data_IF_553569735028
#
_entry.id   IF_553569735028
#
_cell.length_a   1.000
_cell.length_b   1.000
_cell.length_c   1.000
_cell.angle_alpha   90.00
_cell.angle_beta   90.00
_cell.angle_gamma   90.00
#
_symmetry.space_group_name_H-M   'P 1'
#
loop_
_entity.id
_entity.type
_entity.pdbx_description
1 polymer ?
#
# COMPACT_ATOMS: atom_id res chain seq x y z
N UNK A 1 -4.26 0.97 -0.96
CA UNK A 1 -3.23 -0.14 -1.61
C UNK A 1 -3.16 -1.41 -1.51
N UNK A 2 -3.46 -2.39 -2.66
CA UNK A 2 -3.26 -3.93 -2.01
C UNK A 2 -1.84 -4.63 -2.10
N UNK A 3 -0.95 -3.98 -2.67
CA UNK A 3 0.06 -4.45 -3.01
C UNK A 3 1.33 -4.32 -1.29
N UNK A 4 1.01 -3.49 -0.58
CA UNK A 4 1.72 -2.55 0.48
C UNK A 4 0.96 -3.01 1.56
N UNK A 5 1.58 -3.36 2.35
CA UNK A 5 0.64 -3.37 3.76
C UNK A 5 0.11 -1.71 4.52
N UNK A 6 -1.10 -2.04 4.68
CA UNK A 6 -1.98 -0.51 5.65
C UNK A 6 -1.04 0.31 6.56
N UNK A 7 -0.19 -0.80 7.25
CA UNK A 7 0.56 -0.54 8.20
C UNK A 7 1.93 -1.95 8.08
N UNK A 8 3.10 -1.09 7.83
CA UNK A 8 4.53 -2.00 7.99
C UNK A 8 4.93 -1.99 8.84
N UNK A 9 5.26 -3.19 9.39
CA UNK A 9 5.63 -3.45 10.88
C UNK A 9 6.59 -4.25 10.38
N UNK A 10 8.02 -3.87 10.70
CA UNK A 10 9.32 -4.63 11.10
C UNK A 10 10.24 -4.13 12.27
N UNK A 11 10.74 -5.39 12.47
CA UNK A 11 11.87 -5.06 13.21
C UNK A 11 13.24 -4.31 12.24
N UNK A 12 13.75 -3.08 13.56
CA UNK A 12 14.81 -2.37 12.27
C UNK A 12 15.23 -1.67 13.32
N UNK A 13 16.34 -0.68 13.06
CA UNK A 13 16.81 0.67 13.61
C UNK A 13 16.39 1.99 12.05
N UNK A 14 16.02 2.96 12.62
CA UNK A 14 15.94 4.05 12.50
C UNK A 14 16.66 5.27 12.81
N UNK A 15 16.90 5.78 11.25
CA UNK A 15 17.85 6.83 11.52
C UNK A 15 16.84 7.93 11.07
N UNK A 16 17.32 9.73 11.80
CA UNK A 16 15.89 10.62 10.79
C UNK A 16 16.24 11.50 11.18
N UNK A 17 16.31 12.78 10.40
CA UNK A 17 16.50 13.85 10.42
C UNK A 17 15.19 14.89 10.16
N UNK A 18 15.64 16.30 10.35
CA UNK A 18 14.86 17.66 9.59
C UNK A 18 15.63 18.84 10.09
N UNK A 19 15.61 19.15 8.24
CA UNK A 19 16.34 20.73 8.19
C UNK A 19 14.59 21.32 7.78
N UNK A 20 14.72 22.88 7.78
CA UNK A 20 13.98 23.83 7.14
C UNK A 20 12.71 22.94 5.81
N UNK A 21 13.13 22.54 5.33
CA UNK A 21 12.48 22.06 3.72
C UNK A 21 12.73 20.75 3.76
N UNK A 22 13.29 20.03 4.49
CA UNK A 22 12.91 18.41 4.23
C UNK A 22 13.15 17.64 5.54
N UNK A 23 12.48 16.55 5.10
CA UNK A 23 12.79 15.58 6.39
C UNK A 23 13.22 14.55 5.99
N UNK A 24 14.34 13.49 6.72
CA UNK A 24 14.71 12.61 5.92
C UNK A 24 14.88 11.25 7.00
N UNK A 25 14.37 9.58 6.60
CA UNK A 25 14.65 8.80 7.11
C UNK A 25 15.22 7.75 6.62
N UNK A 26 16.01 6.98 7.16
CA UNK A 26 16.53 5.63 6.67
C UNK A 26 16.77 4.62 7.96
N UNK A 27 16.36 3.32 7.36
CA UNK A 27 15.92 2.22 8.05
C UNK A 27 16.80 1.22 8.19
N UNK A 28 17.51 0.36 8.63
CA UNK A 28 17.84 -1.34 8.48
C UNK A 28 16.86 -1.72 9.33
N UNK A 29 16.41 -2.80 8.60
CA UNK A 29 14.90 -3.73 8.82
C UNK A 29 15.61 -4.68 8.62
N UNK A 30 14.66 -5.95 9.52
CA UNK A 30 14.39 -7.75 8.62
C UNK A 30 13.71 -7.23 7.46
N UNK A 31 14.56 -8.56 6.78
CA UNK A 31 13.96 -8.88 5.56
C UNK A 31 12.49 -9.35 5.40
N UNK A 32 12.06 -8.97 4.60
CA UNK A 32 10.51 -9.95 3.82
C UNK A 32 10.46 -11.20 4.60
N UNK A 33 8.93 -11.61 4.45
CA UNK A 33 8.97 -13.26 4.25
C UNK A 33 8.18 -13.61 3.15
N UNK A 34 9.00 -14.08 2.19
CA UNK A 34 8.49 -14.84 1.02
C UNK A 34 7.49 -15.64 1.10
N UNK A 35 7.57 -16.69 2.10
CA UNK A 35 6.72 -17.96 2.08
C UNK A 35 4.99 -17.05 2.18
N UNK A 36 4.64 -15.97 2.40
CA UNK A 36 3.93 -14.77 2.74
C UNK A 36 2.80 -14.53 1.26
N UNK A 37 4.17 -14.43 0.25
CA UNK A 37 3.63 -13.39 -0.75
C UNK A 37 2.73 -14.21 -1.67
N UNK A 38 1.88 -13.53 -2.58
CA UNK A 38 0.55 -13.93 -3.23
C UNK A 38 0.28 -13.03 -4.25
N UNK A 39 -0.49 -14.27 -5.35
CA UNK A 39 -1.14 -13.32 -6.88
C UNK A 39 -1.69 -11.94 -6.05
N UNK A 40 -2.62 -11.87 -5.00
CA UNK A 40 -3.64 -10.98 -5.04
C UNK A 40 -3.33 -9.45 -3.86
N UNK A 41 -1.69 -10.14 -3.49
CA UNK A 41 -1.16 -8.82 -2.51
C UNK A 41 0.10 -8.38 -2.38
N UNK A 42 0.42 -9.22 -3.45
CA UNK A 42 2.24 -9.42 -3.65
C UNK A 42 2.96 -9.96 -2.15
N UNK A 43 3.59 -8.61 -1.98
CA UNK A 43 4.83 -8.74 -0.41
C UNK A 43 3.58 -8.52 0.72
N UNK A 44 2.47 -7.98 0.44
CA UNK A 44 1.69 -7.49 1.42
C UNK A 44 1.33 -8.28 2.93
N UNK A 45 1.72 -9.56 3.03
CA UNK A 45 1.46 -10.51 4.06
C UNK A 45 2.66 -10.93 4.50
N UNK A 46 4.14 -10.74 3.37
CA UNK A 46 5.06 -10.67 3.95
C UNK A 46 5.93 -9.80 4.39
N UNK A 47 5.29 -8.80 4.44
CA UNK A 47 5.82 -7.26 5.15
C UNK A 47 4.51 -7.07 6.70
N UNK A 48 3.73 -7.54 6.82
CA UNK A 48 2.81 -7.39 7.55
C UNK A 48 3.13 -8.90 8.82
N UNK A 49 3.76 -9.11 9.68
CA UNK A 49 3.87 -10.35 10.96
C UNK A 49 3.23 -9.84 11.87
N UNK A 50 2.26 -10.58 12.17
CA UNK A 50 1.64 -10.35 13.72
C UNK A 50 2.76 -10.16 14.62
N UNK A 51 3.49 -10.80 14.86
CA UNK A 51 4.84 -11.08 15.77
C UNK A 51 5.88 -9.86 16.17
N UNK A 52 5.89 -9.31 17.33
CA UNK A 52 6.47 -8.53 16.75
C UNK A 52 7.95 -8.59 17.37
N UNK A 53 8.58 -9.77 16.82
CA UNK A 53 9.87 -10.26 16.71
C UNK A 53 10.22 -11.17 15.53
N UNK A 54 10.69 -10.48 14.01
CA UNK A 54 11.10 -11.55 13.30
C UNK A 54 12.32 -12.24 13.18
N UNK A 55 12.03 -13.19 12.81
CA UNK A 55 13.42 -13.73 12.90
C UNK A 55 14.68 -12.92 11.27
N UNK A 56 15.06 -12.84 11.84
CA UNK A 56 16.43 -11.66 11.00
C UNK A 56 17.41 -12.14 10.59
N UNK A 57 17.60 -13.45 9.84
CA UNK A 57 17.86 -14.08 8.65
C UNK A 57 18.36 -13.48 7.55
N UNK A 58 18.01 -12.25 6.82
CA UNK A 58 17.79 -11.29 6.25
C UNK A 58 17.59 -9.92 6.85
N UNK A 59 18.35 -8.86 5.51
CA UNK A 59 18.48 -7.57 6.02
C UNK A 59 17.43 -6.70 5.02
N UNK A 60 16.96 -5.57 5.20
CA UNK A 60 16.43 -4.41 4.17
C UNK A 60 16.63 -3.49 4.70
N UNK A 61 16.88 -2.25 3.45
CA UNK A 61 17.20 -1.21 3.98
C UNK A 61 15.85 -0.25 2.99
N UNK A 62 15.74 1.05 4.29
CA UNK A 62 14.23 1.63 3.42
C UNK A 62 14.46 3.09 3.70
N UNK A 63 14.58 3.67 2.97
CA UNK A 63 14.81 5.33 2.56
C UNK A 63 13.63 6.53 2.18
N UNK A 64 13.95 6.91 2.65
CA UNK A 64 12.50 8.77 2.71
C UNK A 64 13.00 9.52 2.79
N UNK A 65 12.43 10.72 2.11
CA UNK A 65 12.96 11.80 1.66
C UNK A 65 11.31 12.23 1.51
N UNK A 66 11.05 13.83 2.20
CA UNK A 66 10.15 14.16 2.57
C UNK A 66 10.41 15.89 2.10
N UNK A 67 10.01 16.54 0.70
CA UNK A 67 9.75 18.04 0.37
C UNK A 67 9.05 18.55 1.18
N UNK A 68 9.44 19.70 2.20
CA UNK A 68 8.22 20.77 2.43
C UNK A 68 8.62 22.58 1.69
N UNK A 69 9.46 22.64 1.13
CA UNK A 69 9.70 24.05 0.37
C UNK A 69 8.60 24.77 -0.11
N UNK A 70 7.27 24.51 -0.63
CA UNK A 70 6.08 24.61 -0.80
C UNK A 70 4.78 25.02 -0.12
N UNK A 71 4.48 25.84 0.43
CA UNK A 71 3.41 25.95 1.88
C UNK A 71 1.90 25.35 1.13
N UNK A 72 1.88 24.65 1.79
CA UNK A 72 0.51 23.38 1.23
C UNK A 72 1.22 22.69 0.89
N UNK A 73 2.24 22.05 0.76
CA UNK A 73 2.24 20.89 -0.41
C UNK A 73 3.66 20.17 0.46
N UNK A 74 3.33 19.03 0.59
CA UNK A 74 4.51 17.93 0.29
C UNK A 74 4.44 17.06 -0.68
N UNK A 75 5.87 16.94 -0.64
CA UNK A 75 6.51 15.77 -1.89
C UNK A 75 6.82 14.43 -0.92
N UNK A 76 6.94 13.43 -1.25
CA UNK A 76 7.33 12.50 -0.92
C UNK A 76 7.81 11.40 -1.81
N UNK A 77 9.18 11.02 -1.77
CA UNK A 77 9.65 9.94 -2.39
C UNK A 77 10.31 8.89 -1.30
N UNK A 78 10.30 7.42 -1.62
CA UNK A 78 10.64 6.57 -0.63
C UNK A 78 10.88 5.35 -1.41
N UNK A 79 11.61 4.42 -0.68
CA UNK A 79 12.05 3.30 -1.75
C UNK A 79 12.83 2.05 -0.58
N UNK A 80 12.67 0.87 -0.95
CA UNK A 80 12.75 -0.29 -0.30
C UNK A 80 13.89 -1.34 -0.87
N UNK A 81 14.87 -1.64 -0.24
CA UNK A 81 15.28 -2.67 -1.01
C UNK A 81 15.75 -3.89 0.08
N UNK A 82 15.58 -5.13 0.45
CA UNK A 82 15.60 -6.24 0.70
C UNK A 82 15.82 -7.58 0.37
N UNK A 83 15.86 -8.65 0.95
CA UNK A 83 16.02 -10.32 0.86
C UNK A 83 14.93 -10.41 1.67
N UNK A 84 14.03 -11.55 0.68
CA UNK A 84 12.69 -12.09 1.66
C UNK A 84 13.02 -13.74 1.48
N UNK A 85 13.58 -14.56 0.97
CA UNK A 85 14.12 -15.73 0.95
C UNK A 85 15.04 -16.20 1.60
N UNK A 86 14.66 -17.38 2.84
CA UNK A 86 15.46 -17.63 3.72
C UNK A 86 15.29 -16.93 5.66
N UNK A 87 13.91 -16.46 5.40
CA UNK A 87 13.49 -14.73 6.50
C UNK A 87 12.37 -15.72 7.09
N UNK A 88 12.48 -16.77 6.98
CA UNK A 88 10.87 -17.43 8.06
C UNK A 88 11.85 -18.44 8.71
N UNK A 89 10.74 -18.79 10.06
CA UNK A 89 10.79 -19.73 10.73
C UNK A 89 10.50 -21.41 10.24
N UNK A 90 11.09 -21.96 10.51
CA UNK A 90 11.76 -23.33 9.83
C UNK A 90 10.94 -24.16 9.21
N UNK A 91 10.14 -23.37 8.31
CA UNK A 91 10.16 -24.31 6.80
C UNK A 91 10.93 -23.62 5.63
N UNK A 92 11.88 -23.90 5.90
CA UNK A 92 12.58 -23.74 4.53
C UNK A 92 12.29 -24.55 3.60
N UNK A 93 11.37 -24.41 2.32
CA UNK A 93 11.62 -25.35 1.12
C UNK A 93 12.89 -25.60 1.41
N UNK A 94 13.68 -26.57 1.44
CA UNK A 94 14.59 -27.27 1.34
C UNK A 94 15.84 -27.08 0.26
N UNK A 95 16.47 -26.43 0.08
CA UNK A 95 17.74 -26.23 -1.06
C UNK A 95 17.54 -24.98 -1.76
N UNK A 96 16.19 -23.92 -1.25
CA UNK A 96 16.22 -23.14 -2.41
C UNK A 96 16.96 -21.61 -1.57
N UNK A 97 17.38 -21.67 -0.37
CA UNK A 97 18.20 -20.63 0.60
C UNK A 97 19.21 -20.70 0.21
N UNK A 98 20.25 -21.58 -0.54
CA UNK A 98 21.63 -21.16 -0.45
C UNK A 98 21.70 -20.50 -1.85
N UNK A 99 21.03 -20.19 -3.33
CA UNK A 99 20.93 -19.88 -4.19
C UNK A 99 20.38 -18.77 -4.50
N UNK A 100 19.02 -18.47 -4.32
CA UNK A 100 18.38 -17.37 -4.53
C UNK A 100 18.16 -16.54 -3.19
N UNK A 101 18.31 -15.24 -4.13
CA UNK A 101 17.64 -14.00 -2.74
C UNK A 101 16.17 -13.93 -2.59
N UNK A 102 15.54 -13.90 -3.50
CA UNK A 102 14.65 -12.99 -3.58
C UNK A 102 14.08 -11.74 -3.18
N UNK A 103 14.87 -10.43 -4.05
CA UNK A 103 15.41 -9.32 -4.11
C UNK A 103 13.88 -8.29 -4.43
N UNK A 104 13.78 -7.72 -3.26
CA UNK A 104 12.30 -7.32 -3.04
C UNK A 104 13.02 -5.70 -3.15
N UNK A 105 12.42 -5.12 -4.56
CA UNK A 105 12.47 -3.12 -4.43
C UNK A 105 11.04 -2.84 -4.50
N UNK A 106 11.12 -2.06 -3.57
CA UNK A 106 9.71 -0.63 -3.70
C UNK A 106 10.35 0.64 -3.95
N UNK A 107 9.65 1.24 -5.06
CA UNK A 107 10.02 2.59 -5.15
C UNK A 107 8.09 3.39 -4.97
N UNK A 108 8.42 4.24 -4.25
CA UNK A 108 6.91 5.50 -4.13
C UNK A 108 7.02 6.53 -3.60
N UNK A 109 6.03 7.32 -4.84
CA UNK A 109 6.29 8.56 -4.85
C UNK A 109 4.79 8.61 -4.07
N UNK A 110 4.84 9.85 -3.33
CA UNK A 110 3.09 10.99 -2.68
C UNK A 110 3.48 11.98 -2.37
N UNK A 111 2.51 12.44 -2.90
CA UNK A 111 2.17 14.03 -2.69
C UNK A 111 1.04 14.28 -1.38
N UNK A 112 1.07 15.35 -0.84
CA UNK A 112 -0.35 16.10 -0.42
C UNK A 112 -0.28 17.49 -0.47
N UNK A 113 -1.54 18.27 -1.41
CA UNK A 113 -1.70 18.94 -1.47
C UNK A 113 -2.77 19.73 -0.36
N UNK A 114 -2.62 21.06 0.63
CA UNK A 114 -3.35 21.67 1.22
C UNK A 114 -3.35 23.04 1.50
N UNK A 115 -3.83 23.78 0.63
CA UNK A 115 -4.52 24.84 0.50
C UNK A 115 -5.40 25.27 -0.11
N UNK A 116 -5.56 26.33 -0.38
CA UNK A 116 -6.55 27.27 -0.94
C UNK A 116 -8.34 26.48 -1.07
N UNK A 117 -8.75 25.62 0.25
CA UNK A 117 -9.67 25.10 0.35
C UNK A 117 -9.30 23.56 -0.92
N UNK A 118 -8.73 23.25 -0.98
CA UNK A 118 -8.40 21.96 -1.76
C UNK A 118 -7.81 21.71 -0.68
N UNK A 119 -7.67 20.10 -0.99
CA UNK A 119 -6.97 18.64 -0.50
C UNK A 119 -6.75 18.00 -1.74
N UNK A 120 -5.42 17.97 -1.86
CA UNK A 120 -5.24 16.97 -2.97
C UNK A 120 -4.43 15.91 -2.57
N UNK A 121 -4.45 14.39 -2.67
CA UNK A 121 -3.15 13.49 -2.42
C UNK A 121 -2.84 12.52 -3.68
N UNK A 122 -2.13 12.29 -3.75
CA UNK A 122 -1.55 11.28 -4.69
C UNK A 122 -0.57 10.19 -4.59
N UNK A 123 -0.27 8.90 -4.56
CA UNK A 123 0.58 7.84 -4.62
C UNK A 123 0.62 7.36 -5.80
N UNK A 124 1.99 6.56 -6.20
CA UNK A 124 2.66 5.56 -6.84
C UNK A 124 3.48 5.02 -6.07
N UNK A 125 3.37 3.44 -6.30
CA UNK A 125 3.51 2.56 -6.10
C UNK A 125 4.59 2.12 -7.19
N UNK A 126 5.64 1.40 -7.42
CA UNK A 126 6.32 0.14 -8.29
C UNK A 126 7.41 -0.59 -6.89
N UNK A 127 6.76 -2.13 -7.57
CA UNK A 127 7.75 -3.40 -6.57
C UNK A 127 8.03 -3.64 -7.61
N UNK A 128 9.25 -4.81 -7.18
CA UNK A 128 10.10 -5.50 -8.30
C UNK A 128 10.55 -6.92 -7.46
N UNK A 129 10.46 -7.62 -7.64
CA UNK A 129 10.96 -8.98 -7.30
C UNK A 129 11.63 -10.44 -7.42
N UNK A 130 13.05 -10.05 -7.39
CA UNK A 130 14.11 -11.52 -8.08
C UNK A 130 13.44 -12.47 -7.93
N UNK A 131 13.98 -13.57 -8.74
CA UNK A 131 13.31 -14.93 -8.06
C UNK A 131 12.17 -15.58 -8.13
N UNK A 132 11.40 -14.56 -8.55
CA UNK A 132 10.28 -15.27 -8.48
C UNK A 132 9.84 -16.41 -9.73
N UNK A 133 10.21 -16.38 -10.25
CA UNK A 133 9.87 -18.07 -11.08
C UNK A 133 9.95 -19.19 -10.65
N UNK A 134 11.55 -19.12 -9.25
CA UNK A 134 11.79 -20.04 -9.02
C UNK A 134 10.82 -20.23 -7.79
N UNK A 135 11.13 -18.89 -6.80
CA UNK A 135 9.91 -19.12 -5.72
C UNK A 135 8.39 -20.12 -6.17
N UNK A 136 7.93 -19.10 -7.45
CA UNK A 136 6.57 -19.91 -7.56
C UNK A 136 6.94 -21.51 -8.15
N UNK A 137 8.01 -21.67 -8.31
CA UNK A 137 8.37 -23.60 -8.56
C UNK A 137 8.44 -24.12 -7.66
N UNK A 138 8.88 -23.58 -6.53
CA UNK A 138 8.79 -24.17 -5.09
C UNK A 138 7.46 -24.15 -4.17
N UNK A 139 6.72 -23.67 -4.70
CA UNK A 139 5.46 -23.56 -4.07
C UNK A 139 4.41 -24.14 -4.89
N UNK A 140 4.95 -24.15 -6.07
CA UNK A 140 3.87 -25.12 -7.08
C UNK A 140 4.34 -26.96 -6.51
N UNK A 141 5.94 -27.31 -6.46
CA UNK A 141 6.42 -28.17 -5.56
C UNK A 141 6.34 -28.76 -4.44
N UNK A 142 6.18 -27.90 -3.33
CA UNK A 142 5.12 -28.00 -1.89
C UNK A 142 3.88 -28.55 -2.18
N UNK A 143 2.83 -27.62 -2.95
CA UNK A 143 1.85 -28.15 -3.10
C UNK A 143 1.38 -29.17 -3.54
N UNK A 144 2.15 -29.61 -4.45
CA UNK A 144 1.81 -30.96 -4.86
C UNK A 144 2.26 -32.26 -3.91
N UNK A 145 3.03 -32.33 -2.93
CA UNK A 145 3.51 -32.88 -1.91
C UNK A 145 2.23 -32.56 -1.03
N UNK A 146 1.32 -31.74 -0.99
CA UNK A 146 0.33 -31.65 0.14
C UNK A 146 -0.48 -32.14 0.46
N UNK A 147 -0.88 -33.41 1.09
CA UNK A 147 -2.29 -34.05 0.37
C UNK A 147 -3.40 -33.16 0.70
N UNK A 148 -3.52 -31.90 1.36
CA UNK A 148 -4.28 -30.41 1.26
C UNK A 148 -3.95 -29.53 0.18
N UNK A 149 -4.42 -30.12 -1.35
CA UNK A 149 -4.41 -29.16 -2.41
C UNK A 149 -4.69 -27.74 -1.92
N UNK A 150 -3.52 -27.02 -1.55
CA UNK A 150 -4.19 -25.35 -1.44
C UNK A 150 -3.95 -24.54 -2.80
N UNK A 151 -4.64 -23.38 -3.19
CA UNK A 151 -4.49 -22.78 -4.24
C UNK A 151 -3.02 -22.72 -4.52
N UNK A 152 -3.18 -22.52 -5.74
CA UNK A 152 -1.26 -22.41 -6.48
C UNK A 152 -1.03 -20.80 -5.63
N UNK A 153 -0.29 -20.96 -4.69
CA UNK A 153 0.24 -19.66 -4.52
C UNK A 153 1.24 -19.22 -5.50
N UNK A 154 1.05 -18.23 -6.58
CA UNK A 154 2.19 -17.69 -7.56
C UNK A 154 2.33 -15.95 -6.86
N UNK A 155 3.17 -15.80 -7.25
CA UNK A 155 3.90 -14.44 -7.12
C UNK A 155 4.35 -13.79 -8.58
N UNK A 156 4.11 -12.52 -8.54
CA UNK A 156 4.30 -11.61 -9.79
C UNK A 156 5.70 -10.93 -9.73
N UNK A 157 6.58 -10.91 -10.61
CA UNK A 157 8.15 -10.71 -9.97
C UNK A 157 8.00 -9.07 -10.58
N UNK A 158 6.90 -8.35 -10.94
CA UNK A 158 6.02 -7.27 -10.74
C UNK A 158 4.96 -6.63 -10.00
N UNK A 159 4.77 -5.65 -9.67
CA UNK A 159 3.71 -4.82 -9.18
C UNK A 159 3.46 -3.42 -9.32
N UNK A 160 2.24 -3.03 -9.44
CA UNK A 160 2.17 -1.06 -8.90
C UNK A 160 1.13 -1.11 -9.14
N UNK A 161 0.59 -0.14 -8.11
CA UNK A 161 -0.54 1.19 -7.70
C UNK A 161 -0.11 2.24 -8.12
N UNK A 162 -1.40 3.37 -8.31
CA UNK A 162 -1.42 4.24 -8.17
C UNK A 162 -2.79 5.01 -8.32
N UNK A 163 -2.49 6.08 -7.20
CA UNK A 163 -4.34 6.87 -6.95
C UNK A 163 -3.81 8.03 -7.17
N UNK A 164 -5.22 9.12 -6.90
CA UNK A 164 -5.16 10.47 -6.88
C UNK A 164 -6.60 10.35 -6.39
N UNK A 165 -6.56 11.67 -5.63
CA UNK A 165 -7.82 11.66 -4.85
C UNK A 165 -7.89 13.52 -4.58
N UNK A 166 -8.62 14.58 -4.76
CA UNK A 166 -8.83 15.56 -4.44
C UNK A 166 -10.41 16.35 -4.15
N UNK A 167 -10.76 17.08 -3.19
CA UNK A 167 -11.57 17.22 -2.52
C UNK A 167 -11.53 19.16 -2.27
N UNK A 168 -12.55 19.47 -2.78
CA UNK A 168 -12.98 20.84 -2.40
C UNK A 168 -13.81 21.12 -1.19
N UNK A 169 -13.60 22.28 -0.49
CA UNK A 169 -14.20 22.70 0.51
C UNK A 169 -15.05 23.70 0.07
N UNK A 170 -16.80 23.38 0.21
CA UNK A 170 -17.94 23.99 -0.79
C UNK A 170 -18.43 25.02 -0.47
N UNK A 171 -18.42 24.54 1.50
CA UNK A 171 -18.71 26.07 2.38
C UNK A 171 -17.51 27.07 2.65
N UNK A 172 -16.70 26.89 2.13
CA UNK A 172 -15.48 28.25 2.06
C UNK A 172 -16.11 29.21 1.30
N UNK A 173 -16.86 29.03 0.45
CA UNK A 173 -17.74 29.80 -0.21
C UNK A 173 -19.02 30.07 0.01
N UNK A 174 -19.47 29.75 1.09
CA UNK A 174 -20.94 30.07 1.79
C UNK A 174 -20.38 31.18 3.41
N UNK A 175 -20.93 32.55 3.63
CA UNK A 175 -20.75 32.91 4.61
C UNK A 175 -20.79 32.78 5.93
N UNK A 176 -22.36 32.27 5.88
CA UNK A 176 -22.78 31.35 7.64
C UNK A 176 -21.86 30.27 7.51
N UNK A 177 -21.46 29.20 6.46
CA UNK A 177 -20.63 27.78 7.12
C UNK A 177 -19.69 27.94 7.50
N UNK A 178 -18.93 28.75 6.75
CA UNK A 178 -17.31 29.33 6.70
C UNK A 178 -17.38 29.91 8.22
N UNK A 179 -18.05 31.51 8.79
CA UNK A 179 -18.48 31.93 9.71
C UNK A 179 -18.54 31.17 11.44
N UNK A 180 -19.46 29.78 10.95
CA UNK A 180 -19.47 28.60 11.94
C UNK A 180 -18.56 27.78 12.01
N UNK A 181 -17.51 27.52 11.16
CA UNK A 181 -16.28 26.98 11.04
C UNK A 181 -16.64 25.45 10.82
N UNK A 182 -17.91 25.65 9.95
CA UNK A 182 -18.21 24.38 9.40
C UNK A 182 -17.78 23.99 7.86
N UNK A 183 -17.19 22.53 7.69
CA UNK A 183 -16.32 22.06 6.20
C UNK A 183 -17.43 21.17 5.69
N UNK A 184 -17.47 21.04 4.29
CA UNK A 184 -18.15 20.05 3.32
C UNK A 184 -17.03 20.28 2.51
N UNK A 185 -16.38 18.90 2.11
CA UNK A 185 -15.71 18.98 1.28
C UNK A 185 -16.38 17.47 0.09
N UNK A 186 -16.35 18.08 -1.24
CA UNK A 186 -16.84 17.40 -1.91
C UNK A 186 -15.54 16.80 -2.66
N UNK A 187 -15.32 15.04 -3.06
CA UNK A 187 -14.11 14.92 -3.36
C UNK A 187 -13.89 13.46 -4.58
N UNK A 188 -13.56 13.73 -5.58
CA UNK A 188 -12.87 12.89 -6.33
C UNK A 188 -12.29 11.43 -5.76
N UNK A 189 -12.07 10.16 -6.29
CA UNK A 189 -10.95 9.46 -6.23
C UNK A 189 -10.87 8.71 -7.72
N UNK A 190 -9.47 7.84 -7.79
CA UNK A 190 -9.19 7.13 -8.65
C UNK A 190 -7.69 6.51 -8.17
N UNK A 191 -8.21 4.94 -8.52
CA UNK A 191 -7.00 4.11 -8.12
C UNK A 191 -7.11 3.16 -8.81
N UNK A 192 -5.58 2.84 -9.09
CA UNK A 192 -5.44 1.57 -9.93
C UNK A 192 -4.41 0.77 -9.31
N UNK A 193 -4.45 -0.44 -9.22
CA UNK A 193 -3.31 -1.15 -8.87
C UNK A 193 -3.54 -3.24 -9.79
N UNK A 194 -2.24 -3.00 -9.90
CA UNK A 194 -2.20 -4.62 -10.27
C UNK A 194 -0.74 -5.51 -9.34
N UNK A 195 -1.46 -6.40 -8.31
CA UNK A 195 -0.18 -6.81 -7.59
C UNK A 195 0.21 -7.84 -8.59
N UNK A 196 -0.36 -8.57 -9.54
CA UNK A 196 -0.06 -9.50 -10.73
C UNK A 196 0.61 -8.73 -11.99
N UNK A 197 1.22 -7.88 -12.28
CA UNK A 197 1.58 -6.83 -13.52
C UNK A 197 2.31 -7.89 -14.17
N UNK A 198 3.07 -8.58 -13.95
CA UNK A 198 4.04 -9.92 -15.07
C UNK A 198 3.17 -11.09 -14.92
N UNK A 199 3.07 -11.72 -15.85
CA UNK A 199 2.47 -13.20 -15.83
C UNK A 199 4.06 -13.98 -16.11
N UNK A 200 4.28 -14.68 -15.06
CA UNK A 200 5.39 -15.60 -15.00
C UNK A 200 5.44 -16.87 -15.54
N UNK A 201 4.02 -17.27 -15.39
CA UNK A 201 3.38 -18.54 -15.90
C UNK A 201 2.01 -18.92 -17.48
N UNK A 202 2.14 -17.92 -18.07
CA UNK A 202 1.23 -17.67 -19.04
C UNK A 202 -0.34 -18.10 -18.31
N UNK A 203 -0.40 -17.34 -17.11
CA UNK A 203 -1.60 -17.53 -16.58
C UNK A 203 -2.57 -16.34 -16.60
N UNK A 204 -3.06 -15.99 -17.12
CA UNK A 204 -3.98 -14.61 -17.03
C UNK A 204 -4.59 -14.31 -15.33
N UNK A 205 -3.93 -13.79 -14.62
CA UNK A 205 -4.92 -13.06 -13.20
C UNK A 205 -5.55 -11.77 -13.63
N UNK A 206 -6.67 -11.79 -14.86
CA UNK A 206 -7.22 -10.69 -14.95
C UNK A 206 -7.63 -9.87 -13.66
N UNK A 207 -8.24 -10.55 -12.75
CA UNK A 207 -9.22 -10.37 -11.65
C UNK A 207 -8.44 -9.24 -10.46
N UNK A 208 -6.75 -9.54 -10.81
CA UNK A 208 -6.17 -8.59 -9.98
C UNK A 208 -5.61 -6.85 -10.58
N UNK A 209 -5.53 -6.98 -12.03
CA UNK A 209 -5.77 -5.72 -12.40
C UNK A 209 -7.30 -4.82 -12.36
N UNK A 210 -7.17 -4.29 -10.69
CA UNK A 210 -8.29 -3.16 -10.94
C UNK A 210 -8.09 -1.96 -11.31
N UNK A 211 -9.13 -1.61 -11.15
CA UNK A 211 -9.46 0.22 -11.65
C UNK A 211 -11.07 0.85 -10.40
N UNK A 212 -10.64 1.43 -10.05
CA UNK A 212 -11.84 1.80 -9.11
C UNK A 212 -11.63 3.43 -8.88
N UNK A 213 -13.32 3.78 -9.00
CA UNK A 213 -13.43 5.02 -8.96
C UNK A 213 -14.23 5.50 -7.94
N UNK A 214 -14.19 6.54 -6.81
CA UNK A 214 -14.97 6.83 -6.06
C UNK A 214 -15.48 8.53 -5.77
N UNK A 215 -16.26 8.82 -5.42
CA UNK A 215 -16.87 10.27 -5.24
C UNK A 215 -17.59 10.25 -4.10
N UNK A 216 -17.70 11.21 -3.24
CA UNK A 216 -17.81 11.41 -2.09
C UNK A 216 -17.99 12.83 -1.83
N UNK A 217 -18.75 12.57 0.14
CA UNK A 217 -18.81 13.42 1.02
C UNK A 217 -18.11 14.06 1.77
N UNK A 218 -17.63 14.62 2.48
CA UNK A 218 -17.03 14.69 4.31
C UNK A 218 -17.81 16.18 4.62
N UNK A 219 -18.54 16.05 5.59
CA UNK A 219 -19.03 16.50 6.54
C UNK A 219 -18.76 17.16 7.93
N UNK A 220 -17.50 18.61 7.97
CA UNK A 220 -17.10 19.18 9.58
C UNK A 220 -18.32 19.59 10.33
N UNK A 221 -19.38 19.25 10.98
CA UNK A 221 -20.00 20.12 12.01
C UNK A 221 -19.25 20.64 12.53
N UNK A 222 -18.20 20.07 13.43
CA UNK A 222 -17.22 20.81 13.84
C UNK A 222 -15.91 19.80 14.07
N UNK A 223 -14.95 20.47 14.34
CA UNK A 223 -13.48 20.03 13.23
C UNK A 223 -12.97 18.96 13.96
N UNK A 224 -13.71 18.13 15.01
CA UNK A 224 -13.89 16.91 15.26
C UNK A 224 -14.16 15.95 14.73
N UNK A 225 -15.24 16.22 14.51
CA UNK A 225 -16.51 15.29 13.57
C UNK A 225 -16.57 15.63 12.39
N UNK A 226 -16.68 13.88 12.10
CA UNK A 226 -16.55 13.77 10.10
C UNK A 226 -17.75 12.97 9.88
N UNK A 227 -18.97 13.30 9.22
CA UNK A 227 -19.89 12.88 8.82
C UNK A 227 -19.49 12.27 7.22
N UNK A 228 -19.13 11.20 6.97
CA UNK A 228 -19.02 11.06 5.35
C UNK A 228 -19.68 9.90 4.81
N UNK A 229 -20.16 9.99 3.33
CA UNK A 229 -20.62 9.14 2.64
C UNK A 229 -19.89 9.47 1.27
N UNK A 230 -20.07 8.19 1.24
CA UNK A 230 -19.26 7.73 -0.54
C UNK A 230 -19.61 6.41 -1.65
N UNK A 231 -19.69 6.99 -2.71
CA UNK A 231 -19.83 5.77 -3.87
C UNK A 231 -18.90 5.08 -4.22
N UNK A 232 -18.55 4.09 -4.22
CA UNK A 232 -17.48 3.30 -4.89
C UNK A 232 -18.02 2.36 -5.88
N UNK A 233 -17.17 2.59 -7.53
CA UNK A 233 -17.24 1.29 -8.23
C UNK A 233 -15.84 0.87 -8.70
N UNK A 234 -15.63 -0.50 -8.47
CA UNK A 234 -14.43 -1.15 -9.58
C UNK A 234 -15.08 -1.64 -10.45
N UNK A 235 -13.87 -1.59 -11.26
CA UNK A 235 -14.29 -1.93 -13.01
C UNK A 235 -13.33 -3.24 -13.20
N UNK A 236 -13.49 -4.05 -13.59
CA UNK A 236 -12.66 -5.54 -14.06
C UNK A 236 -13.10 -5.70 -14.87
N UNK A 237 -12.02 -6.77 -15.61
CA UNK A 237 -12.55 -7.17 -16.88
C UNK A 237 -14.12 -8.02 -16.90
N UNK A 238 -14.65 -8.18 -18.26
CA UNK A 238 -15.90 -8.16 -18.07
C UNK A 238 -16.71 -10.06 -17.66
N UNK A 239 -15.54 -10.79 -16.94
CA UNK A 239 -15.85 -11.88 -16.62
C UNK A 239 -16.44 -11.83 -15.14
N UNK A 240 -15.70 -10.79 -15.15
CA UNK A 240 -15.92 -10.26 -13.29
C UNK A 240 -17.27 -9.12 -13.22
N UNK A 241 -17.28 -9.38 -11.82
CA UNK A 241 -18.53 -8.35 -11.07
C UNK A 241 -17.57 -7.16 -10.83
N UNK A 242 -18.04 -5.76 -11.62
CA UNK A 242 -18.11 -4.31 -10.99
C UNK A 242 -18.71 -4.20 -10.01
N UNK A 243 -17.98 -4.32 -8.62
CA UNK A 243 -18.73 -4.31 -7.52
C UNK A 243 -19.22 -2.88 -6.88
N UNK A 244 -20.13 -1.95 -7.03
CA UNK A 244 -20.84 -0.77 -6.62
C UNK A 244 -20.70 -1.01 -4.84
N UNK A 245 -20.20 0.52 -4.48
CA UNK A 245 -20.41 0.03 -2.88
C UNK A 245 -20.52 1.49 -2.54
N UNK A 246 -21.80 1.31 -1.08
CA UNK A 246 -21.88 2.83 -0.88
C UNK A 246 -22.10 2.73 0.95
N UNK A 247 -21.09 3.20 1.12
CA UNK A 247 -20.49 3.65 2.19
C UNK A 247 -20.67 4.87 3.41
N UNK A 248 -21.24 5.12 4.78
CA UNK A 248 -21.40 5.75 5.47
C UNK A 248 -20.49 5.59 6.56
N UNK A 249 -20.12 6.92 7.09
CA UNK A 249 -19.59 6.74 8.45
C UNK A 249 -19.36 7.91 9.60
N UNK A 250 -19.12 7.74 10.40
CA UNK A 250 -19.27 9.09 11.44
C UNK A 250 -17.52 8.92 12.10
N UNK A 251 -16.94 9.80 12.12
CA UNK A 251 -15.23 9.69 12.65
C UNK A 251 -15.35 10.77 13.33
N UNK A 252 -14.84 10.81 14.59
CA UNK A 252 -14.16 11.71 15.60
C UNK A 252 -12.74 11.45 16.01
N UNK A 253 -11.85 12.55 16.03
CA UNK A 253 -10.64 12.83 16.04
C UNK A 253 -10.79 13.88 17.53
N UNK A 254 -10.46 13.40 18.96
CA UNK A 254 -10.30 14.00 19.97
C UNK A 254 -9.90 13.15 20.99
N UNK A 255 -9.79 14.19 21.76
CA UNK A 255 -9.49 13.06 23.22
C UNK A 255 -11.17 12.70 24.21
N UNK A 256 -11.28 11.50 24.87
CA UNK A 256 -12.18 11.49 25.74
C UNK A 256 -11.85 11.18 27.07
N UNK A 257 -12.16 12.26 27.63
CA UNK A 257 -11.70 12.95 28.97
C UNK A 257 -12.94 11.66 29.64
#
# INVERSE_FOLDING_TARGET
NTILPSTWHQTGISFWGRTRHFRYEAQLLAGLNADQFTNVGWIHKGAATPLEFEVANKYGVALRVDNYSVPGLRLGLSGYYGHSIGNSAPREASGITATYKGEVFVGSFDFTYNAHNWVVRGQADYGHLGDADQLNSVYNRINKQSPYHHSTRIVSSRAYAVGIEAGYDVFSQIHKTRAAGQKLYVFGRYEQYNPYARNELNTAYDYTNVKRMAAGVNYYPLPQVCVKAEYSQRFLKSKYNNEPSVSVGVAYAGWFL
#
